data_IF_875914970953
#
_entry.id   IF_875914970953
#
_cell.length_a   1.000
_cell.length_b   1.000
_cell.length_c   1.000
_cell.angle_alpha   90.00
_cell.angle_beta   90.00
_cell.angle_gamma   90.00
#
_symmetry.space_group_name_H-M   'P 1'
#
loop_
_entity.id
_entity.type
_entity.pdbx_description
1 polymer ?
#
# COMPACT_ATOMS: atom_id res chain seq x y z
N UNK A 1 -41.58 -71.38 -26.57
CA UNK A 1 -40.48 -69.87 -26.65
C UNK A 1 -40.21 -69.22 -25.58
N UNK A 2 -39.79 -69.02 -24.53
CA UNK A 2 -39.42 -68.19 -23.80
C UNK A 2 -38.02 -68.07 -23.45
N UNK A 3 -37.35 -66.87 -23.43
CA UNK A 3 -36.09 -66.35 -23.47
C UNK A 3 -36.07 -66.12 -21.93
N UNK A 4 -34.65 -66.60 -21.19
CA UNK A 4 -34.59 -65.81 -19.88
C UNK A 4 -33.56 -65.12 -19.87
N UNK A 5 -33.69 -63.53 -19.68
CA UNK A 5 -32.88 -62.76 -19.48
C UNK A 5 -32.03 -63.01 -18.30
N UNK A 6 -30.48 -63.10 -18.49
CA UNK A 6 -29.72 -62.70 -17.42
C UNK A 6 -29.22 -62.04 -17.04
N UNK A 7 -29.02 -61.24 -15.74
CA UNK A 7 -29.32 -59.98 -14.97
C UNK A 7 -27.66 -59.86 -14.75
N UNK A 8 -26.29 -59.88 -15.45
CA UNK A 8 -25.04 -60.15 -14.48
C UNK A 8 -24.84 -58.89 -13.46
N UNK A 9 -24.96 -59.07 -11.93
CA UNK A 9 -24.85 -58.48 -11.13
C UNK A 9 -23.06 -57.72 -11.41
N UNK A 10 -23.21 -56.36 -11.54
CA UNK A 10 -21.69 -56.09 -11.50
C UNK A 10 -20.88 -55.67 -9.99
N UNK A 11 -20.79 -56.44 -9.64
CA UNK A 11 -19.97 -55.86 -8.14
C UNK A 11 -18.59 -55.23 -8.11
N UNK A 12 -18.76 -53.51 -8.02
CA UNK A 12 -17.66 -52.88 -8.06
C UNK A 12 -17.20 -52.63 -6.59
N UNK A 13 -16.02 -53.00 -6.92
CA UNK A 13 -14.59 -53.09 -5.10
C UNK A 13 -15.10 -51.44 -5.09
N UNK A 14 -15.43 -50.77 -3.86
CA UNK A 14 -15.31 -49.68 -3.19
C UNK A 14 -13.48 -49.94 -2.78
N UNK A 15 -12.92 -49.10 -3.21
CA UNK A 15 -11.30 -48.61 -3.50
C UNK A 15 -11.58 -47.54 -2.51
N UNK A 16 -11.51 -47.45 -0.98
CA UNK A 16 -11.01 -46.49 -0.08
C UNK A 16 -9.84 -45.91 -0.43
N UNK A 17 -9.39 -45.03 -1.21
CA UNK A 17 -8.43 -44.35 -1.34
C UNK A 17 -8.25 -43.33 -0.16
N UNK A 18 -7.63 -44.48 0.67
CA UNK A 18 -6.92 -44.07 2.08
C UNK A 18 -6.10 -42.67 1.35
N UNK A 19 -6.49 -41.43 1.27
CA UNK A 19 -5.71 -39.99 1.24
C UNK A 19 -4.88 -40.14 2.37
N UNK A 20 -3.25 -40.46 2.06
CA UNK A 20 -2.16 -39.94 2.58
C UNK A 20 -2.26 -38.58 2.48
N UNK A 21 -3.14 -37.78 3.25
CA UNK A 21 -2.54 -36.43 3.47
C UNK A 21 -0.86 -36.53 3.38
N UNK A 22 -0.37 -35.84 2.43
CA UNK A 22 1.03 -35.50 2.74
C UNK A 22 0.77 -34.21 3.93
N UNK A 23 1.07 -34.45 5.30
CA UNK A 23 0.44 -33.33 6.30
C UNK A 23 1.48 -32.28 5.75
N UNK A 24 0.45 -30.84 5.90
CA UNK A 24 1.85 -29.94 5.62
C UNK A 24 2.02 -29.54 7.06
N UNK A 25 3.22 -29.38 6.78
CA UNK A 25 4.21 -29.35 8.11
C UNK A 25 3.63 -27.79 8.76
N UNK A 26 4.13 -28.46 10.33
CA UNK A 26 3.77 -27.14 11.13
C UNK A 26 4.95 -26.36 10.71
N UNK A 27 4.35 -24.86 10.03
CA UNK A 27 5.23 -24.17 10.38
C UNK A 27 4.31 -22.44 10.35
N UNK A 28 5.15 -21.80 10.20
CA UNK A 28 4.66 -20.22 10.42
C UNK A 28 4.18 -19.87 8.77
N UNK A 29 3.09 -19.01 8.86
CA UNK A 29 2.91 -18.04 7.89
C UNK A 29 4.72 -17.76 6.63
N UNK A 30 4.28 -17.39 5.48
CA UNK A 30 5.42 -17.45 4.69
C UNK A 30 6.49 -16.12 4.91
N UNK A 31 5.45 -14.81 5.76
CA UNK A 31 5.84 -13.57 5.90
C UNK A 31 5.96 -13.42 6.93
N UNK A 32 6.03 -14.14 8.02
CA UNK A 32 6.24 -14.44 9.93
C UNK A 32 7.70 -15.05 9.40
N UNK A 33 8.78 -14.42 10.17
CA UNK A 33 9.71 -14.85 9.75
C UNK A 33 11.32 -14.31 10.80
N UNK A 34 12.55 -14.09 10.67
CA UNK A 34 13.46 -13.85 11.65
C UNK A 34 13.26 -11.68 11.26
N UNK A 35 13.85 -11.12 12.16
CA UNK A 35 13.55 -9.82 12.23
C UNK A 35 12.51 -8.98 11.54
N UNK A 36 11.47 -9.20 11.66
CA UNK A 36 10.30 -8.76 11.34
C UNK A 36 10.03 -7.95 12.18
N UNK A 37 8.96 -6.79 11.93
CA UNK A 37 8.16 -5.55 12.52
C UNK A 37 6.64 -6.45 12.57
N UNK A 38 6.16 -6.68 14.00
CA UNK A 38 4.71 -6.65 14.40
C UNK A 38 4.10 -5.34 14.51
N UNK A 39 2.46 -5.24 14.19
CA UNK A 39 1.78 -4.55 14.94
C UNK A 39 2.06 -3.62 16.31
N UNK A 40 2.39 -2.57 16.43
CA UNK A 40 2.49 -2.05 18.22
C UNK A 40 0.88 -1.57 18.18
N UNK A 41 1.19 -1.49 19.64
CA UNK A 41 -0.45 -1.34 20.61
C UNK A 41 -0.83 0.29 19.64
N UNK A 42 -2.75 0.63 19.76
CA UNK A 42 -3.54 0.11 20.53
C UNK A 42 -3.57 -1.33 20.17
N UNK A 43 -3.64 -1.81 18.64
CA UNK A 43 -4.03 -3.09 18.44
C UNK A 43 -2.92 -4.49 18.83
N UNK A 44 -3.45 -5.54 18.37
CA UNK A 44 -2.54 -6.51 18.62
C UNK A 44 -1.88 -7.13 17.48
N UNK A 45 -1.27 -8.39 17.90
CA UNK A 45 -0.49 -8.76 16.29
C UNK A 45 -1.17 -9.94 15.93
N UNK A 46 -1.05 -10.43 15.00
CA UNK A 46 -1.73 -12.00 14.31
C UNK A 46 0.08 -12.36 14.09
N UNK A 47 -0.60 -13.69 14.59
CA UNK A 47 0.36 -14.90 14.34
C UNK A 47 -0.41 -15.49 14.00
N UNK A 48 0.45 -16.57 12.86
CA UNK A 48 -0.57 -17.81 12.48
C UNK A 48 0.25 -18.67 11.20
N UNK A 49 0.00 -19.18 10.82
CA UNK A 49 0.65 -20.75 10.45
C UNK A 49 0.12 -21.87 10.07
N UNK A 50 0.52 -22.96 9.59
CA UNK A 50 -0.08 -24.19 9.37
C UNK A 50 0.24 -25.18 10.61
N UNK A 51 -0.30 -26.38 10.37
CA UNK A 51 -0.18 -27.62 11.40
C UNK A 51 -1.16 -28.59 10.80
N UNK A 52 -0.99 -29.94 11.87
CA UNK A 52 -1.73 -30.95 12.04
C UNK A 52 -3.03 -30.35 12.68
N UNK A 53 -4.31 -30.69 11.56
CA UNK A 53 -5.24 -30.84 11.42
C UNK A 53 -5.87 -31.29 13.54
N UNK A 54 -6.49 -30.48 14.02
CA UNK A 54 -7.22 -30.75 15.57
C UNK A 54 -5.62 -30.79 17.03
N UNK A 55 -4.58 -30.39 16.18
CA UNK A 55 -3.63 -29.98 17.38
C UNK A 55 -3.51 -29.56 17.68
N UNK A 56 -3.16 -29.15 19.40
CA UNK A 56 -3.28 -27.43 19.87
C UNK A 56 -1.71 -26.89 19.93
N UNK A 57 -1.90 -25.47 19.77
CA UNK A 57 -0.71 -24.51 19.29
C UNK A 57 -0.69 -23.51 19.96
N UNK A 58 0.56 -23.99 20.86
CA UNK A 58 0.88 -22.84 21.94
C UNK A 58 2.04 -22.00 21.52
N UNK A 59 1.53 -20.54 21.86
CA UNK A 59 1.92 -19.73 21.11
C UNK A 59 2.98 -18.52 22.11
N UNK A 60 3.88 -18.67 22.25
CA UNK A 60 5.32 -17.80 23.15
C UNK A 60 5.49 -16.49 23.04
N UNK A 61 5.31 -15.77 23.51
CA UNK A 61 6.51 -14.17 23.15
C UNK A 61 7.09 -14.34 24.25
N UNK A 62 8.73 -13.93 24.22
CA UNK A 62 9.73 -14.08 25.17
C UNK A 62 10.53 -12.77 24.72
N UNK A 63 10.76 -12.69 26.43
CA UNK A 63 12.74 -11.37 26.00
C UNK A 63 13.12 -11.58 27.00
N UNK A 64 14.35 -11.78 26.66
CA UNK A 64 15.58 -12.24 27.60
C UNK A 64 15.49 -13.25 28.18
N UNK A 65 14.96 -14.26 27.84
CA UNK A 65 14.54 -16.12 28.48
C UNK A 65 12.70 -15.68 29.04
N UNK A 66 12.59 -14.52 29.87
CA UNK A 66 11.52 -14.16 30.50
C UNK A 66 10.28 -14.17 29.56
N UNK A 67 8.89 -15.17 30.05
CA UNK A 67 7.69 -15.43 29.27
C UNK A 67 6.94 -13.88 29.40
N UNK A 68 6.66 -13.19 28.60
CA UNK A 68 5.79 -11.65 28.64
C UNK A 68 4.69 -12.54 28.03
N UNK A 69 4.21 -13.64 27.38
CA UNK A 69 2.43 -13.96 27.30
C UNK A 69 2.49 -14.94 26.28
N UNK A 70 1.70 -15.80 27.15
CA UNK A 70 1.61 -17.31 26.56
C UNK A 70 -0.14 -17.03 25.42
N UNK A 71 -0.22 -17.34 24.29
CA UNK A 71 -1.32 -17.77 23.90
C UNK A 71 -1.81 -19.39 22.94
N UNK A 72 -3.28 -20.18 23.68
CA UNK A 72 -3.32 -20.96 22.96
C UNK A 72 -4.37 -20.85 21.64
N UNK A 73 -4.23 -22.06 20.88
CA UNK A 73 -5.30 -22.25 19.89
C UNK A 73 -5.45 -23.63 19.50
N UNK A 74 -6.15 -24.25 18.21
CA UNK A 74 -6.14 -25.12 17.92
C UNK A 74 -5.79 -25.16 16.17
N UNK A 75 -5.43 -25.92 15.47
CA UNK A 75 -5.27 -26.04 14.31
C UNK A 75 -6.99 -26.24 13.21
N UNK A 76 -7.38 -25.65 12.67
CA UNK A 76 -8.43 -25.97 12.10
C UNK A 76 -8.73 -26.98 11.45
N UNK A 77 -9.57 -27.71 11.18
CA UNK A 77 -9.80 -28.92 10.28
C UNK A 77 -9.44 -28.56 9.10
N UNK A 78 -10.07 -27.80 8.19
CA UNK A 78 -10.91 -27.85 7.33
C UNK A 78 -9.42 -26.91 5.96
N UNK A 79 -8.82 -26.07 6.91
CA UNK A 79 -7.60 -25.28 5.77
C UNK A 79 -6.37 -25.53 6.52
N UNK A 80 -6.41 -26.50 7.78
CA UNK A 80 -4.93 -27.07 8.37
C UNK A 80 -4.14 -25.65 9.08
N UNK A 81 -4.94 -24.85 9.02
CA UNK A 81 -4.39 -22.98 9.50
C UNK A 81 -4.57 -23.03 11.15
N UNK A 82 -3.71 -21.98 11.94
CA UNK A 82 -3.75 -22.18 13.27
C UNK A 82 -3.75 -20.40 13.39
N UNK A 83 -3.70 -19.95 14.35
CA UNK A 83 -3.62 -17.85 14.21
C UNK A 83 -4.23 -17.95 15.52
N UNK A 84 -3.61 -16.88 16.50
CA UNK A 84 -3.84 -16.22 17.36
C UNK A 84 -3.39 -14.54 17.61
N UNK A 85 -3.82 -13.93 18.27
CA UNK A 85 -4.10 -12.38 18.16
C UNK A 85 -2.85 -12.43 19.83
N UNK A 86 -1.87 -11.77 19.27
CA UNK A 86 -1.32 -11.32 20.65
C UNK A 86 -1.79 -9.85 21.66
N UNK A 87 -1.51 -9.83 22.44
CA UNK A 87 -2.23 -8.58 23.30
C UNK A 87 -1.19 -7.67 22.83
N UNK A 88 -2.06 -6.15 23.03
CA UNK A 88 -1.48 -4.88 22.53
C UNK A 88 0.23 -4.96 22.97
N UNK A 89 0.74 -4.53 22.23
CA UNK A 89 2.37 -4.47 22.80
C UNK A 89 3.15 -3.08 22.46
N UNK A 90 3.67 -2.51 23.65
CA UNK A 90 4.27 -1.00 23.52
C UNK A 90 5.34 -1.44 22.05
N UNK A 91 5.70 -0.12 21.46
CA UNK A 91 6.96 -0.57 20.41
C UNK A 91 8.15 -0.99 21.54
N UNK A 92 9.12 -1.95 20.38
CA UNK A 92 10.35 -1.91 20.98
C UNK A 92 10.72 -3.58 20.50
N UNK A 93 11.18 -4.07 21.33
CA UNK A 93 11.94 -5.46 21.43
C UNK A 93 13.56 -5.64 21.45
N UNK A 94 14.43 -6.44 21.42
CA UNK A 94 13.60 -7.32 20.50
C UNK A 94 13.20 -8.53 21.05
N UNK A 95 12.71 -9.39 20.72
CA UNK A 95 11.54 -10.53 21.34
C UNK A 95 11.83 -11.54 20.60
N UNK A 96 11.23 -12.81 21.12
CA UNK A 96 11.37 -14.27 20.06
C UNK A 96 10.22 -14.95 20.97
N UNK A 97 9.16 -15.41 19.46
CA UNK A 97 8.29 -15.49 18.96
C UNK A 97 8.20 -17.13 18.77
N UNK A 98 7.92 -18.04 19.61
CA UNK A 98 7.85 -19.51 19.77
C UNK A 98 6.32 -20.11 19.48
N UNK A 99 6.33 -20.85 18.36
CA UNK A 99 5.17 -21.59 18.41
C UNK A 99 5.06 -23.22 19.00
N UNK A 100 4.50 -23.74 19.37
CA UNK A 100 4.54 -25.20 19.70
C UNK A 100 3.74 -26.12 19.54
N UNK A 101 3.77 -27.07 18.61
CA UNK A 101 2.17 -27.68 18.47
C UNK A 101 2.42 -28.98 18.94
N UNK A 102 1.39 -29.33 19.38
CA UNK A 102 1.18 -31.00 20.56
C UNK A 102 -0.14 -31.35 19.60
N UNK A 103 0.42 -32.87 19.27
CA UNK A 103 -0.53 -33.74 18.35
C UNK A 103 -0.31 -35.02 19.11
N UNK A 104 -1.41 -35.95 20.38
CA UNK A 104 -0.97 -37.09 20.90
C UNK A 104 0.58 -37.17 21.82
N UNK A 105 1.67 -37.48 21.58
CA UNK A 105 2.82 -37.41 21.65
C UNK A 105 3.42 -37.10 20.67
N UNK A 106 3.59 -36.01 19.85
CA UNK A 106 4.21 -35.57 18.88
C UNK A 106 4.45 -34.11 19.46
N UNK A 107 5.21 -33.41 19.62
CA UNK A 107 5.91 -31.89 19.57
C UNK A 107 6.66 -31.60 18.19
N UNK A 108 6.38 -30.31 18.33
CA UNK A 108 6.92 -29.68 17.11
C UNK A 108 6.89 -27.87 17.56
N UNK A 109 8.31 -27.60 17.31
CA UNK A 109 8.22 -26.19 18.19
C UNK A 109 8.99 -25.42 16.86
N UNK A 110 8.53 -23.74 16.20
CA UNK A 110 9.35 -23.71 15.56
C UNK A 110 9.13 -21.85 16.26
N UNK A 111 11.04 -21.37 16.06
CA UNK A 111 10.91 -20.15 16.89
C UNK A 111 11.48 -18.96 15.32
N UNK A 112 11.16 -17.75 16.04
CA UNK A 112 11.73 -16.64 15.29
C UNK A 112 11.83 -15.49 15.97
N UNK A 113 13.26 -15.31 15.86
CA UNK A 113 14.02 -14.06 16.48
C UNK A 113 14.06 -12.58 15.72
N UNK A 114 14.33 -11.55 17.00
CA UNK A 114 14.61 -10.08 15.92
C UNK A 114 13.43 -10.04 15.65
N UNK A 115 12.50 -9.83 17.06
CA UNK A 115 11.35 -9.41 16.30
C UNK A 115 10.58 -8.46 17.23
N UNK A 116 10.79 -7.27 16.04
CA UNK A 116 10.12 -5.80 17.39
C UNK A 116 8.76 -5.43 17.13
N UNK A 117 8.13 -4.80 17.84
CA UNK A 117 7.02 -3.90 18.01
C UNK A 117 6.93 -2.45 17.37
N UNK A 118 5.97 -2.29 16.37
CA UNK A 118 6.37 -0.93 15.74
C UNK A 118 5.38 -0.69 14.94
N UNK A 119 5.24 -0.24 14.04
CA UNK A 119 3.96 0.71 12.93
C UNK A 119 4.43 -0.09 11.31
N UNK A 120 3.49 -0.93 10.97
CA UNK A 120 3.60 -1.78 10.01
C UNK A 120 3.12 -1.33 8.58
N UNK A 121 3.49 -1.03 7.61
CA UNK A 121 2.79 -0.29 6.46
C UNK A 121 3.13 -1.00 4.97
N UNK A 122 2.32 -1.07 4.41
CA UNK A 122 1.85 -2.11 3.14
C UNK A 122 2.53 -0.95 2.05
N UNK A 123 3.25 -1.18 0.68
CA UNK A 123 3.47 0.12 -0.37
C UNK A 123 3.58 -0.94 -1.03
N UNK A 124 2.28 -0.29 -1.97
CA UNK A 124 2.07 -1.12 -3.34
C UNK A 124 1.82 0.18 -5.01
N UNK A 125 1.53 -0.38 -5.54
CA UNK A 125 1.75 -0.10 -6.76
C UNK A 125 2.36 -0.19 -8.42
N UNK A 126 2.37 0.56 -8.96
CA UNK A 126 3.40 0.01 -10.30
C UNK A 126 4.67 0.41 -10.43
N UNK A 127 5.62 0.52 -11.55
CA UNK A 127 6.55 0.89 -11.66
C UNK A 127 7.29 1.66 -10.95
N UNK A 128 6.33 3.15 -10.73
CA UNK A 128 7.06 4.51 -9.62
C UNK A 128 7.04 4.21 -8.11
N UNK A 129 6.43 3.11 -7.82
CA UNK A 129 6.18 2.48 -6.19
C UNK A 129 7.66 1.11 -6.66
N UNK A 130 7.72 0.27 -7.85
CA UNK A 130 8.76 -0.45 -7.59
C UNK A 130 10.33 -0.06 -7.72
N UNK A 131 10.38 1.45 -8.53
CA UNK A 131 11.90 1.84 -8.43
C UNK A 131 12.47 1.84 -7.04
N UNK A 132 13.77 1.30 -6.71
CA UNK A 132 14.19 0.37 -6.26
C UNK A 132 15.69 1.69 -5.48
N UNK A 133 16.42 1.78 -4.79
CA UNK A 133 16.74 2.93 -4.07
C UNK A 133 17.82 4.04 -4.68
N UNK A 134 18.68 2.66 -5.69
CA UNK A 134 19.58 2.46 -6.72
C UNK A 134 18.89 3.60 -7.84
N UNK A 135 17.95 3.99 -7.85
CA UNK A 135 17.03 4.22 -9.16
C UNK A 135 16.87 5.58 -9.07
N UNK A 136 16.92 6.54 -7.88
CA UNK A 136 16.37 7.84 -7.70
C UNK A 136 17.70 8.65 -7.24
N UNK A 137 17.74 9.74 -7.14
CA UNK A 137 18.59 10.94 -6.85
C UNK A 137 18.62 10.70 -5.38
N UNK A 138 20.40 11.11 -5.43
CA UNK A 138 20.89 10.76 -3.35
C UNK A 138 20.70 9.66 -3.54
N UNK A 139 20.93 8.77 -4.08
CA UNK A 139 21.08 6.87 -4.52
C UNK A 139 21.89 6.58 -3.19
N UNK A 140 23.50 7.05 -3.61
CA UNK A 140 24.38 6.92 -2.90
C UNK A 140 24.87 7.73 -1.73
N UNK A 141 23.93 8.69 -0.94
CA UNK A 141 23.64 9.26 0.18
C UNK A 141 23.05 7.98 0.89
N UNK A 142 21.90 7.51 0.37
CA UNK A 142 20.60 6.68 1.32
C UNK A 142 21.15 5.33 1.63
N UNK A 143 22.10 4.87 0.69
CA UNK A 143 22.60 3.53 0.75
C UNK A 143 23.73 3.26 1.93
N UNK A 144 24.44 4.71 2.04
CA UNK A 144 25.91 4.82 3.03
C UNK A 144 25.46 4.83 4.65
N UNK A 145 24.05 5.49 4.80
CA UNK A 145 23.35 5.65 6.00
C UNK A 145 22.66 4.66 6.63
N UNK A 146 22.67 3.20 5.94
CA UNK A 146 21.66 2.23 6.24
C UNK A 146 21.78 1.83 8.05
N UNK A 147 22.90 2.08 8.01
CA UNK A 147 23.28 1.41 10.17
C UNK A 147 22.88 2.32 11.24
N UNK A 148 22.21 3.54 10.68
CA UNK A 148 21.21 4.79 11.87
C UNK A 148 19.79 3.90 11.81
N UNK A 149 19.70 3.63 11.23
CA UNK A 149 18.11 2.81 10.97
C UNK A 149 17.83 1.42 11.01
N UNK A 150 18.75 0.58 11.55
CA UNK A 150 18.24 -0.29 12.19
C UNK A 150 17.18 -1.07 13.05
N UNK A 151 16.40 0.09 13.28
CA UNK A 151 14.97 -0.35 13.36
C UNK A 151 13.84 -0.35 12.52
N UNK A 152 14.59 -0.08 11.39
CA UNK A 152 13.29 0.02 10.21
C UNK A 152 13.86 -1.48 9.88
N UNK A 153 12.61 -2.26 9.28
CA UNK A 153 13.06 -3.73 9.25
C UNK A 153 12.10 -3.59 7.44
N UNK A 154 12.53 -4.51 6.11
CA UNK A 154 12.11 -4.65 5.32
C UNK A 154 11.55 -5.79 4.68
N UNK A 155 10.62 -5.95 3.79
CA UNK A 155 10.37 -7.23 3.29
C UNK A 155 9.41 -7.02 1.56
N UNK A 156 9.71 -7.99 0.44
CA UNK A 156 9.69 -7.34 -0.57
C UNK A 156 8.81 -9.26 -1.46
N UNK A 157 7.32 -8.66 -1.89
CA UNK A 157 6.61 -9.89 -1.96
C UNK A 157 7.45 -10.18 -3.63
N UNK A 158 7.07 -11.18 -4.10
CA UNK A 158 7.68 -11.91 -5.50
C UNK A 158 6.49 -11.42 -6.17
N UNK A 159 7.12 -11.28 -7.38
CA UNK A 159 6.06 -11.18 -8.22
C UNK A 159 5.85 -12.34 -8.90
N UNK A 160 4.27 -13.11 -8.31
CA UNK A 160 3.41 -13.84 -8.78
C UNK A 160 2.25 -13.20 -9.14
N UNK A 161 1.44 -14.14 -9.32
CA UNK A 161 0.00 -14.07 -10.39
C UNK A 161 -0.73 -15.26 -10.09
N UNK A 162 -1.83 -15.19 -9.66
CA UNK A 162 -2.71 -16.41 -9.32
C UNK A 162 -4.31 -15.67 -9.64
N UNK A 163 -4.92 -16.91 -10.49
CA UNK A 163 -6.36 -16.58 -10.65
C UNK A 163 -7.72 -16.11 -9.56
N UNK A 164 -7.09 -17.15 -8.50
CA UNK A 164 -7.98 -17.18 -6.97
C UNK A 164 -6.69 -16.27 -6.10
N UNK A 165 -7.99 -15.84 -5.17
CA UNK A 165 -7.01 -15.32 -3.60
C UNK A 165 -6.38 -16.87 -3.03
N UNK A 166 -5.15 -16.42 -2.70
CA UNK A 166 -4.05 -17.44 -2.11
C UNK A 166 -4.23 -17.29 -0.43
N UNK A 167 -4.37 -18.27 0.10
CA UNK A 167 -4.65 -17.68 1.66
C UNK A 167 -3.04 -17.26 2.25
N UNK A 168 -1.78 -17.48 1.66
CA UNK A 168 -0.23 -17.24 1.85
C UNK A 168 0.57 -16.96 1.03
N UNK A 169 1.93 -16.04 1.20
CA UNK A 169 2.52 -15.94 -0.22
C UNK A 169 3.20 -17.29 -0.71
N UNK A 170 2.99 -17.15 -2.24
CA UNK A 170 3.44 -17.78 -3.13
C UNK A 170 5.19 -18.00 -2.96
N UNK A 171 5.54 -17.15 -2.48
CA UNK A 171 6.85 -16.54 -2.74
C UNK A 171 7.31 -15.02 -1.64
N UNK A 172 8.64 -14.83 -1.39
CA UNK A 172 8.88 -13.50 -0.88
C UNK A 172 10.41 -13.65 -1.54
N UNK A 173 10.50 -12.18 -2.15
CA UNK A 173 12.20 -12.34 -2.69
C UNK A 173 13.04 -11.74 -1.58
N UNK A 174 12.89 -10.78 -1.19
CA UNK A 174 13.32 -10.50 0.34
C UNK A 174 12.60 -10.88 1.74
N UNK A 175 13.31 -11.93 2.30
CA UNK A 175 12.73 -11.59 3.75
C UNK A 175 12.55 -10.70 4.74
N UNK A 176 12.21 -10.56 6.00
CA UNK A 176 12.64 -9.77 6.77
C UNK A 176 13.94 -9.33 7.04
N UNK A 177 14.82 -8.27 6.91
CA UNK A 177 15.55 -7.66 7.29
C UNK A 177 15.98 -6.65 7.37
N UNK A 178 17.32 -6.20 8.23
CA UNK A 178 17.84 -4.90 8.92
C UNK A 178 18.17 -4.59 7.29
N UNK A 179 17.99 -2.74 6.82
CA UNK A 179 18.23 -2.55 5.68
C UNK A 179 19.72 -2.60 5.68
N UNK A 180 20.48 -3.09 4.32
CA UNK A 180 21.89 -2.83 3.97
C UNK A 180 21.74 -1.96 2.61
N UNK A 181 23.11 -1.56 2.35
CA UNK A 181 23.31 -0.99 0.83
C UNK A 181 23.04 -1.79 0.11
N UNK A 182 22.82 -3.58 0.15
CA UNK A 182 22.53 -4.30 -0.78
C UNK A 182 21.18 -4.71 -1.52
N UNK A 183 20.33 -4.80 0.09
CA UNK A 183 19.25 -4.60 -0.09
C UNK A 183 18.69 -3.81 -0.71
N UNK A 184 18.64 -2.16 -0.40
CA UNK A 184 17.72 -1.35 -0.55
C UNK A 184 18.31 -1.17 -2.42
N UNK A 185 19.46 -1.31 -2.83
CA UNK A 185 19.52 -1.05 -4.09
C UNK A 185 19.49 -2.15 -4.71
N UNK A 186 19.50 -3.62 -4.46
CA UNK A 186 19.38 -4.95 -5.43
C UNK A 186 18.62 -4.47 -6.97
N UNK A 187 19.94 -4.31 -7.75
CA UNK A 187 19.09 -4.24 -9.54
C UNK A 187 18.32 -3.23 -9.42
N UNK A 188 17.66 -3.41 -10.35
CA UNK A 188 16.35 -2.02 -11.09
C UNK A 188 15.06 -2.82 -10.87
N UNK A 189 13.98 -2.19 -10.17
CA UNK A 189 12.99 -2.64 -10.25
C UNK A 189 12.50 -3.78 -9.58
N UNK A 190 13.97 -4.49 -8.71
CA UNK A 190 13.44 -5.33 -8.39
C UNK A 190 13.67 -5.71 -6.53
N UNK A 191 14.10 -4.98 -5.77
CA UNK A 191 13.33 -4.93 -4.71
C UNK A 191 14.59 -3.91 -4.02
N UNK A 192 14.24 -3.07 -2.70
CA UNK A 192 13.54 -2.72 -2.30
C UNK A 192 12.93 -1.57 -2.43
N UNK A 193 11.37 -1.05 -2.72
CA UNK A 193 10.71 0.35 -3.37
C UNK A 193 11.68 1.45 -2.86
N UNK A 194 12.16 2.14 -3.15
CA UNK A 194 12.30 3.96 -3.15
C UNK A 194 11.55 4.35 -2.18
N UNK A 195 10.46 4.67 -2.45
CA UNK A 195 9.19 5.36 -1.98
C UNK A 195 8.82 4.85 -0.18
N UNK A 196 8.79 3.72 -0.75
CA UNK A 196 8.85 3.11 0.58
C UNK A 196 9.98 2.89 1.90
N UNK A 197 10.74 2.63 1.48
CA UNK A 197 12.23 3.04 2.48
C UNK A 197 12.00 4.35 2.57
N UNK A 198 11.99 5.43 2.15
CA UNK A 198 12.09 6.94 2.43
C UNK A 198 11.02 7.07 3.26
N UNK A 199 9.96 7.03 3.03
CA UNK A 199 8.69 6.85 3.81
C UNK A 199 8.73 6.36 5.11
N UNK A 200 9.09 5.34 5.55
CA UNK A 200 9.58 4.72 6.54
C UNK A 200 10.87 4.89 7.45
N UNK A 201 11.61 5.95 6.37
CA UNK A 201 12.97 6.56 7.22
C UNK A 201 12.21 7.65 7.50
N UNK A 202 12.04 8.49 7.26
CA UNK A 202 11.18 9.92 7.40
C UNK A 202 10.15 9.56 8.72
N UNK A 203 9.17 8.80 8.82
CA UNK A 203 8.37 8.21 10.22
C UNK A 203 9.32 7.89 11.28
N UNK A 204 10.25 6.88 10.89
CA UNK A 204 11.07 6.87 11.91
C UNK A 204 12.31 8.04 12.17
N UNK A 205 12.58 8.98 11.37
CA UNK A 205 13.29 10.09 12.25
C UNK A 205 12.49 11.23 13.40
N UNK A 206 10.87 10.41 12.89
CA UNK A 206 9.79 11.87 13.44
C UNK A 206 9.45 10.91 14.97
N UNK A 207 9.12 9.62 14.90
CA UNK A 207 8.73 8.59 15.98
C UNK A 207 9.52 7.79 16.68
N UNK A 208 10.80 7.63 16.24
CA UNK A 208 11.77 6.79 17.19
C UNK A 208 11.41 6.09 17.34
N UNK A 209 10.52 4.72 17.18
CA UNK A 209 10.39 3.45 17.37
C UNK A 209 10.28 2.96 16.06
N UNK A 210 10.18 1.39 15.95
CA UNK A 210 10.51 0.84 14.89
C UNK A 210 9.33 0.32 13.78
N UNK A 211 9.45 0.61 12.45
CA UNK A 211 8.90 0.28 11.58
C UNK A 211 9.51 -0.63 10.27
N UNK A 212 8.05 -1.35 9.99
CA UNK A 212 8.39 -2.08 9.25
C UNK A 212 7.50 -1.90 7.85
N UNK A 213 8.16 -2.27 6.87
CA UNK A 213 7.58 -1.50 5.58
C UNK A 213 7.89 -3.24 4.27
N UNK A 214 6.85 -3.16 3.96
CA UNK A 214 6.53 -4.23 2.65
C UNK A 214 6.04 -3.51 1.91
N UNK A 215 7.35 -4.29 0.59
CA UNK A 215 7.21 -3.70 -0.85
C UNK A 215 6.36 -4.80 -1.59
N UNK A 216 5.10 -4.25 -2.49
CA UNK A 216 4.26 -5.36 -2.88
C UNK A 216 3.70 -4.26 -4.23
N UNK A 217 4.25 -4.69 -5.46
CA UNK A 217 4.68 -3.67 -6.14
C UNK A 217 4.78 -4.35 -7.77
N UNK A 218 4.28 -4.05 -8.84
CA UNK A 218 4.38 -4.68 -10.27
C UNK A 218 4.38 -3.78 -11.14
N UNK A 219 5.47 -3.16 -12.00
CA UNK A 219 5.59 -2.21 -13.15
C UNK A 219 4.88 -2.47 -14.42
N UNK A 220 4.03 -1.60 -14.74
CA UNK A 220 2.73 -1.69 -15.99
C UNK A 220 1.62 -2.11 -15.68
N UNK A 221 1.53 -1.95 -14.58
CA UNK A 221 -0.08 -2.93 -14.01
C UNK A 221 -1.47 -1.71 -14.14
N UNK A 222 -2.08 -1.88 -14.25
CA UNK A 222 -3.45 -1.46 -14.36
C UNK A 222 -4.48 -1.65 -12.80
N UNK A 223 -4.97 -0.72 -12.45
CA UNK A 223 -5.99 -0.62 -11.02
C UNK A 223 -6.57 -2.24 -10.98
N UNK A 224 -6.93 -2.72 -12.28
CA UNK A 224 -7.85 -3.79 -12.13
C UNK A 224 -6.85 -5.25 -11.85
N UNK A 225 -5.65 -5.45 -12.37
CA UNK A 225 -4.77 -6.26 -11.21
C UNK A 225 -4.84 -6.52 -9.77
N UNK A 226 -5.16 -5.19 -9.50
CA UNK A 226 -4.98 -5.10 -8.11
C UNK A 226 -6.12 -5.50 -7.39
N UNK A 227 -6.97 -4.97 -8.13
CA UNK A 227 -8.53 -4.84 -7.73
C UNK A 227 -9.44 -6.03 -7.62
N UNK A 228 -9.64 -6.61 -6.25
CA UNK A 228 -10.14 -8.23 -6.43
C UNK A 228 -12.05 -8.12 -6.72
N UNK A 229 -12.29 -9.19 -7.45
CA UNK A 229 -13.01 -9.12 -8.02
C UNK A 229 -14.98 -8.73 -7.57
N UNK A 230 -14.75 -8.90 -6.36
CA UNK A 230 -15.80 -8.02 -5.95
C UNK A 230 -15.88 -6.81 -5.88
N UNK A 231 -15.00 -6.13 -6.02
CA UNK A 231 -14.37 -4.24 -5.55
C UNK A 231 -14.55 -4.00 -7.48
N UNK A 232 -14.38 -4.97 -8.35
CA UNK A 232 -14.47 -4.11 -10.22
C UNK A 232 -15.96 -3.90 -10.32
N UNK A 233 -17.02 -5.70 -10.11
CA UNK A 233 -17.98 -5.87 -9.68
C UNK A 233 -18.76 -4.29 -9.80
N UNK A 234 -18.23 -4.20 -8.23
CA UNK A 234 -18.65 -2.81 -7.77
C UNK A 234 -19.16 -1.41 -9.09
N UNK A 235 -18.07 -1.46 -9.65
CA UNK A 235 -17.64 -0.50 -10.33
C UNK A 235 -18.21 -0.51 -11.94
N UNK A 236 -18.95 -1.99 -12.37
CA UNK A 236 -19.47 -2.31 -13.62
C UNK A 236 -18.06 -2.74 -14.37
N UNK A 237 -16.87 -2.92 -13.78
CA UNK A 237 -16.20 -3.51 -14.25
C UNK A 237 -16.13 -5.22 -14.73
N UNK A 238 -16.62 -5.86 -15.69
CA UNK A 238 -16.76 -7.19 -16.32
C UNK A 238 -15.57 -7.40 -16.47
N UNK A 239 -15.82 -8.82 -16.02
CA UNK A 239 -14.27 -10.01 -15.97
C UNK A 239 -14.20 -10.34 -17.74
N UNK A 240 -15.13 -9.65 -18.65
CA UNK A 240 -14.89 -10.10 -20.02
C UNK A 240 -14.08 -8.63 -20.88
N UNK A 241 -12.86 -8.58 -20.49
CA UNK A 241 -12.27 -7.41 -20.99
C UNK A 241 -10.88 -7.93 -21.39
N UNK A 242 -10.30 -8.10 -23.21
CA UNK A 242 -9.49 -8.29 -22.98
C UNK A 242 -8.80 -6.91 -23.35
N UNK A 243 -7.54 -7.03 -21.99
CA UNK A 243 -6.42 -5.52 -22.01
C UNK A 243 -5.60 -6.29 -23.03
N UNK A 244 -5.81 -4.72 -24.42
CA UNK A 244 -5.18 -4.84 -25.29
C UNK A 244 -3.51 -4.68 -24.93
N UNK A 245 -2.41 -5.66 -25.15
CA UNK A 245 -1.10 -5.83 -24.91
C UNK A 245 -0.33 -4.66 -24.82
N UNK A 246 -0.96 -3.61 -26.11
CA UNK A 246 0.10 -2.24 -26.51
C UNK A 246 -0.84 -1.82 -25.45
N UNK A 247 -1.24 -1.75 -24.18
CA UNK A 247 -1.81 -0.45 -23.34
C UNK A 247 -0.72 -0.55 -22.17
N UNK A 248 -0.52 -1.89 -21.86
CA UNK A 248 0.11 -2.36 -20.66
C UNK A 248 1.46 -2.97 -20.44
N UNK A 249 2.37 -3.09 -19.69
CA UNK A 249 3.38 -4.01 -19.90
C UNK A 249 3.83 -4.59 -18.78
N UNK A 250 2.89 -5.13 -17.81
CA UNK A 250 2.92 -5.73 -16.54
C UNK A 250 1.47 -6.56 -16.46
N UNK A 251 1.49 -7.69 -15.31
CA UNK A 251 0.28 -8.02 -15.35
C UNK A 251 -0.84 -7.28 -15.59
N UNK A 252 -1.92 -7.87 -16.44
CA UNK A 252 -3.13 -6.81 -16.60
C UNK A 252 -4.45 -7.59 -16.72
N UNK A 253 -4.28 -8.93 -16.27
CA UNK A 253 -5.57 -9.71 -15.94
C UNK A 253 -6.12 -9.29 -14.54
N UNK A 254 -7.79 -9.49 -14.67
CA UNK A 254 -8.13 -8.65 -13.15
C UNK A 254 -7.63 -9.77 -12.04
N UNK A 255 -7.47 -8.61 -11.26
CA UNK A 255 -7.53 -9.27 -9.68
C UNK A 255 -6.16 -10.38 -9.31
N UNK A 256 -5.37 -10.89 -10.63
CA UNK A 256 -4.32 -11.59 -10.89
C UNK A 256 -3.52 -11.23 -9.52
N UNK A 257 -2.84 -10.09 -8.88
CA UNK A 257 -1.86 -9.21 -8.47
C UNK A 257 -2.53 -9.35 -6.67
N UNK A 258 -3.86 -8.86 -6.84
CA UNK A 258 -4.46 -8.78 -5.54
C UNK A 258 -4.74 -10.69 -5.13
N UNK A 259 -5.21 -11.20 -5.66
CA UNK A 259 -5.07 -12.22 -5.19
C UNK A 259 -3.83 -13.33 -4.55
N UNK A 260 -2.78 -12.68 -5.52
CA UNK A 260 -1.25 -13.14 -5.16
C UNK A 260 -0.11 -12.90 -4.06
N UNK A 261 -0.38 -11.28 -3.86
CA UNK A 261 0.59 -10.50 -3.33
C UNK A 261 0.20 -8.89 -2.49
N UNK A 262 -1.40 -9.56 -2.47
CA UNK A 262 -2.09 -8.75 -0.97
C UNK A 262 -2.63 -9.69 -0.46
N UNK A 263 -3.75 -9.92 -1.26
CA UNK A 263 -5.15 -10.72 0.06
C UNK A 263 -3.85 -11.76 0.73
N UNK A 264 -2.92 -12.16 0.44
CA UNK A 264 -2.07 -13.36 1.17
C UNK A 264 -1.49 -12.82 2.64
N UNK A 265 -1.25 -10.98 2.62
CA UNK A 265 -0.86 -10.23 3.67
C UNK A 265 -1.94 -9.80 4.72
N UNK A 266 -3.76 -10.38 4.21
CA UNK A 266 -4.51 -9.55 5.20
C UNK A 266 -4.77 -10.44 6.46
N UNK A 267 -4.15 -10.93 6.82
CA UNK A 267 -4.51 -11.48 8.17
C UNK A 267 -3.56 -10.93 9.23
N UNK A 268 -1.96 -10.17 8.40
CA UNK A 268 -0.69 -9.00 9.41
C UNK A 268 -1.79 -7.74 9.68
N UNK A 269 -1.86 -7.84 10.71
CA UNK A 269 -2.06 -6.28 11.43
C UNK A 269 -1.23 -5.32 10.68
N UNK A 270 -1.61 -4.23 10.55
CA UNK A 270 -1.42 -2.92 9.44
C UNK A 270 -1.35 -1.56 10.53
N UNK A 271 -0.89 -0.67 10.21
CA UNK A 271 -0.75 0.53 10.60
C UNK A 271 -1.39 1.64 9.43
N UNK A 272 -0.92 1.35 7.85
CA UNK A 272 -1.44 1.74 6.70
C UNK A 272 -1.10 1.45 5.15
N UNK A 273 -1.58 1.87 4.31
CA UNK A 273 -0.56 1.64 2.89
C UNK A 273 -0.62 2.56 2.19
N UNK A 274 0.57 2.50 1.72
CA UNK A 274 1.30 3.98 0.56
C UNK A 274 0.77 3.39 -0.57
N UNK A 275 0.58 3.82 -1.71
CA UNK A 275 -0.13 3.71 -3.14
C UNK A 275 0.03 4.47 -4.50
N UNK A 276 0.93 3.96 -5.13
CA UNK A 276 1.72 4.47 -6.54
C UNK A 276 1.38 4.16 -7.66
N UNK A 277 0.11 4.14 -8.32
CA UNK A 277 0.09 3.51 -9.32
C UNK A 277 -1.43 4.52 -9.88
N UNK A 278 -1.48 4.12 -11.55
CA UNK A 278 -2.18 4.85 -12.10
C UNK A 278 -1.60 4.91 -13.43
N UNK A 279 -0.89 5.29 -13.82
CA UNK A 279 -0.13 5.59 -15.23
C UNK A 279 -0.98 4.71 -16.56
N UNK A 280 -1.04 3.19 -16.22
CA UNK A 280 -1.33 2.31 -16.89
C UNK A 280 -3.04 2.42 -16.74
N UNK A 281 -4.05 2.94 -16.40
CA UNK A 281 -4.95 3.71 -16.64
C UNK A 281 -5.44 4.75 -17.41
N UNK A 282 -4.15 5.65 -17.97
CA UNK A 282 -4.12 6.70 -18.53
C UNK A 282 -4.71 6.54 -20.20
N UNK A 283 -4.58 5.13 -20.69
CA UNK A 283 -5.23 4.64 -21.17
C UNK A 283 -6.28 3.71 -21.61
N UNK A 284 -6.76 2.79 -20.46
CA UNK A 284 -7.28 1.59 -20.33
C UNK A 284 -8.04 2.08 -19.16
N UNK A 285 -9.61 2.48 -19.32
CA UNK A 285 -10.71 2.27 -18.25
C UNK A 285 -10.61 3.89 -17.41
N UNK A 286 -9.57 4.74 -18.06
CA UNK A 286 -9.77 5.75 -17.37
C UNK A 286 -10.64 6.39 -15.97
N UNK A 287 -11.76 6.24 -17.49
CA UNK A 287 -13.01 6.89 -16.56
C UNK A 287 -13.75 6.32 -15.63
N UNK A 288 -13.22 5.02 -15.59
CA UNK A 288 -13.82 4.20 -14.37
C UNK A 288 -12.53 4.32 -13.34
N UNK A 289 -11.89 5.08 -12.78
CA UNK A 289 -10.73 5.19 -12.12
C UNK A 289 -11.08 5.26 -10.68
N UNK A 290 -12.51 6.65 -11.15
CA UNK A 290 -13.01 7.65 -9.92
C UNK A 290 -13.50 6.73 -9.07
N UNK A 291 -14.40 5.22 -9.84
CA UNK A 291 -14.39 4.46 -8.87
C UNK A 291 -14.48 3.19 -8.27
N UNK A 292 -13.00 2.93 -9.12
CA UNK A 292 -12.40 1.41 -9.02
C UNK A 292 -11.16 2.17 -7.84
N UNK A 293 -10.45 2.74 -7.87
CA UNK A 293 -9.85 3.60 -6.77
C UNK A 293 -10.23 3.40 -5.16
N UNK A 294 -11.25 4.04 -5.20
CA UNK A 294 -12.32 4.32 -3.88
C UNK A 294 -12.64 2.88 -3.80
N UNK A 295 -13.25 1.96 -4.52
CA UNK A 295 -13.82 0.63 -4.40
C UNK A 295 -12.56 -0.11 -3.75
N UNK A 296 -11.49 0.15 -4.62
CA UNK A 296 -10.13 -0.84 -3.96
C UNK A 296 -9.97 -0.64 -2.50
N UNK A 297 -9.59 0.48 -2.25
CA UNK A 297 -9.37 1.60 -0.87
C UNK A 297 -10.50 0.61 0.20
N UNK A 298 -11.82 0.64 -0.15
CA UNK A 298 -12.40 -0.12 0.87
C UNK A 298 -12.51 -1.32 0.60
N UNK A 299 -12.08 -2.06 0.06
CA UNK A 299 -11.94 -3.38 -0.26
C UNK A 299 -10.95 -4.15 0.49
N UNK A 300 -9.75 -3.05 0.12
CA UNK A 300 -8.56 -3.45 1.41
C UNK A 300 -8.53 -2.64 2.61
N UNK A 301 -9.42 -2.34 2.79
CA UNK A 301 -9.93 -1.71 4.66
C UNK A 301 -10.67 -2.68 5.04
N UNK A 302 -11.80 -3.32 4.59
CA UNK A 302 -12.56 -4.40 4.90
C UNK A 302 -11.88 -6.00 4.69
N UNK A 303 -11.14 -6.34 4.10
CA UNK A 303 -10.38 -7.58 3.88
C UNK A 303 -9.04 -7.48 5.15
N UNK A 304 -8.23 -6.41 4.96
CA UNK A 304 -6.96 -6.72 6.14
C UNK A 304 -7.95 -6.32 7.54
N UNK A 305 -9.10 -5.90 7.61
CA UNK A 305 -9.98 -5.77 8.99
C UNK A 305 -10.18 -7.08 9.47
N UNK A 306 -11.36 -8.22 8.47
CA UNK A 306 -11.31 -8.85 8.81
C UNK A 306 -10.07 -10.16 8.79
N UNK A 307 -9.24 -10.34 8.10
CA UNK A 307 -8.40 -11.56 8.14
C UNK A 307 -7.74 -10.62 9.35
N UNK A 308 -7.15 -9.86 9.49
CA UNK A 308 -6.54 -9.63 11.03
C UNK A 308 -6.83 -9.78 12.25
N UNK A 309 -8.41 -10.07 12.12
CA UNK A 309 -9.20 -10.34 13.63
C UNK A 309 -9.99 -9.53 13.64
N UNK A 310 -10.02 -7.87 13.09
CA UNK A 310 -10.52 -7.00 13.50
C UNK A 310 -9.42 -5.73 14.24
N UNK A 311 -8.09 -6.62 14.12
CA UNK A 311 -6.58 -5.64 14.61
C UNK A 311 -6.43 -4.62 13.83
N UNK A 312 -6.49 -4.81 12.32
CA UNK A 312 -6.24 -3.66 11.35
C UNK A 312 -7.09 -2.44 11.79
N UNK A 313 -7.05 -1.18 12.30
CA UNK A 313 -8.32 -0.23 11.76
C UNK A 313 -9.25 -0.16 10.82
N UNK A 314 -10.59 -0.47 10.85
CA UNK A 314 -11.54 -0.19 10.09
C UNK A 314 -11.70 0.68 8.66
N UNK A 315 -10.91 1.65 9.37
CA UNK A 315 -11.05 2.45 8.50
C UNK A 315 -9.26 3.45 8.19
N UNK A 316 -8.33 2.28 8.28
CA UNK A 316 -7.06 2.57 8.54
C UNK A 316 -6.52 3.44 7.36
N UNK A 317 -5.69 4.31 7.69
CA UNK A 317 -4.78 5.19 6.55
C UNK A 317 -4.35 4.16 5.37
N UNK A 318 -4.66 5.59 4.67
CA UNK A 318 -4.23 4.78 3.06
C UNK A 318 -3.55 6.34 2.14
N UNK A 319 -2.42 6.17 2.42
CA UNK A 319 -1.71 7.53 1.45
C UNK A 319 -1.58 6.82 -0.07
N UNK A 320 -1.50 8.08 -0.91
CA UNK A 320 -1.38 7.65 -2.35
C UNK A 320 -0.42 9.02 -3.01
N UNK A 321 0.18 8.47 -4.13
CA UNK A 321 0.96 9.50 -4.85
C UNK A 321 -0.20 10.34 -5.97
N UNK A 322 -0.40 11.49 -5.76
CA UNK A 322 -0.96 11.90 -7.45
C UNK A 322 0.17 11.96 -8.25
N UNK A 323 0.21 11.60 -9.86
CA UNK A 323 0.59 10.65 -10.89
C UNK A 323 1.57 12.38 -11.25
N UNK A 324 2.92 12.40 -11.27
CA UNK A 324 3.88 13.08 -12.00
C UNK A 324 3.80 13.31 -13.22
N UNK A 325 4.24 14.26 -13.60
CA UNK A 325 4.27 14.72 -15.20
C UNK A 325 5.04 14.08 -15.99
N UNK A 326 4.48 13.91 -17.32
CA UNK A 326 5.17 13.14 -18.04
C UNK A 326 5.66 14.55 -19.52
N UNK A 327 7.09 14.05 -19.41
CA UNK A 327 7.60 15.63 -20.14
C UNK A 327 7.99 15.11 -21.52
N UNK A 328 7.57 13.78 -22.19
CA UNK A 328 7.68 13.02 -23.24
C UNK A 328 6.70 13.51 -24.28
N UNK A 329 6.93 13.73 -25.65
CA UNK A 329 5.43 14.31 -26.22
C UNK A 329 4.36 13.47 -26.30
N UNK A 330 3.26 14.13 -26.82
CA UNK A 330 2.43 13.24 -27.56
C UNK A 330 1.27 12.38 -26.84
N UNK A 331 1.42 12.78 -25.52
CA UNK A 331 0.00 12.49 -24.60
C UNK A 331 -0.74 13.52 -25.03
N UNK A 332 -2.58 13.35 -25.61
CA UNK A 332 -3.11 13.85 -25.50
C UNK A 332 -3.38 15.01 -24.33
N UNK A 333 -3.38 16.43 -24.32
CA UNK A 333 -3.12 17.03 -23.24
C UNK A 333 -4.01 16.82 -21.98
N UNK A 334 -5.19 15.92 -22.20
CA UNK A 334 -5.86 16.25 -20.60
C UNK A 334 -6.15 14.56 -20.42
N UNK A 335 -5.00 13.52 -20.66
CA UNK A 335 -5.25 12.12 -20.03
C UNK A 335 -4.58 12.08 -18.62
N UNK A 336 -3.40 12.80 -18.49
CA UNK A 336 -3.00 12.60 -16.84
C UNK A 336 -4.00 13.31 -15.96
N UNK A 337 -4.26 14.91 -16.25
CA UNK A 337 -4.95 15.66 -15.85
C UNK A 337 -6.21 14.75 -15.39
N UNK A 338 -7.00 14.15 -16.15
CA UNK A 338 -8.13 13.17 -15.85
C UNK A 338 -7.76 12.17 -14.95
N UNK A 339 -6.86 11.10 -15.05
CA UNK A 339 -6.19 10.59 -13.97
C UNK A 339 -6.04 10.95 -12.75
N UNK A 340 -5.16 12.12 -12.35
CA UNK A 340 -5.27 13.13 -11.28
C UNK A 340 -6.83 13.44 -10.94
N UNK A 341 -7.36 13.92 -11.35
CA UNK A 341 -8.59 14.24 -10.85
C UNK A 341 -9.78 12.82 -10.23
N UNK A 342 -9.88 12.08 -11.17
CA UNK A 342 -10.01 10.41 -10.60
C UNK A 342 -9.02 9.95 -9.55
N UNK A 343 -8.09 9.83 -9.27
CA UNK A 343 -7.38 10.05 -8.03
C UNK A 343 -7.97 9.99 -7.04
N UNK A 344 -8.53 11.19 -6.83
CA UNK A 344 -9.42 11.90 -6.06
C UNK A 344 -10.91 11.89 -5.38
N UNK A 345 -11.51 10.73 -6.73
CA UNK A 345 -12.77 10.52 -6.70
C UNK A 345 -13.63 11.76 -7.05
N UNK A 346 -13.17 12.43 -7.88
CA UNK A 346 -13.18 13.45 -8.59
C UNK A 346 -13.65 14.62 -7.56
N UNK A 347 -12.97 14.80 -6.43
CA UNK A 347 -13.20 15.76 -5.48
C UNK A 347 -12.54 17.17 -5.49
N UNK A 348 -11.09 16.44 -6.35
CA UNK A 348 -9.88 17.36 -6.46
C UNK A 348 -8.96 17.51 -4.90
N UNK A 349 -9.78 16.79 -3.66
CA UNK A 349 -9.23 16.91 -2.30
C UNK A 349 -8.91 15.48 -1.99
N UNK A 350 -8.21 15.33 -0.76
CA UNK A 350 -8.37 13.99 0.08
C UNK A 350 -7.76 14.99 1.64
N UNK A 351 -8.52 13.97 2.60
CA UNK A 351 -9.57 13.10 2.87
C UNK A 351 -10.89 13.76 2.01
N UNK A 352 -11.60 13.07 1.25
CA UNK A 352 -13.34 13.28 0.96
C UNK A 352 -14.03 12.11 1.67
N UNK A 353 -15.52 12.55 1.24
CA UNK A 353 -16.58 11.68 1.42
C UNK A 353 -16.59 10.29 1.23
N UNK A 354 -15.92 10.26 -0.08
CA UNK A 354 -15.86 8.78 -0.74
C UNK A 354 -14.32 8.15 -0.18
N UNK A 355 -13.65 8.62 0.36
CA UNK A 355 -12.03 8.50 0.74
C UNK A 355 -11.87 8.63 2.34
N UNK A 356 -12.04 8.81 2.76
CA UNK A 356 -11.81 8.95 4.34
C UNK A 356 -10.81 8.45 4.85
N UNK A 357 -10.22 9.33 5.78
CA UNK A 357 -8.57 8.52 6.22
C UNK A 357 -8.02 8.31 5.12
N UNK A 358 -7.93 9.46 4.24
CA UNK A 358 -6.77 9.23 3.08
C UNK A 358 -5.87 10.73 2.63
N UNK A 359 -4.42 10.28 2.49
CA UNK A 359 -3.76 11.55 2.36
C UNK A 359 -3.12 10.79 1.18
N UNK A 360 -2.62 12.42 0.17
CA UNK A 360 -2.19 12.38 -1.40
C UNK A 360 -0.66 13.49 -1.45
N UNK A 361 0.25 13.03 -1.07
CA UNK A 361 1.27 13.72 -1.82
C UNK A 361 1.27 13.52 -3.74
N UNK A 362 1.30 15.27 -3.97
CA UNK A 362 1.32 16.00 -4.98
C UNK A 362 2.71 15.65 -5.66
N UNK A 363 2.76 15.00 -7.07
CA UNK A 363 3.86 14.85 -7.56
C UNK A 363 4.04 15.13 -8.90
N UNK A 364 3.18 16.25 -9.18
CA UNK A 364 2.37 16.83 -10.49
C UNK A 364 3.79 17.73 -11.19
N UNK A 365 4.37 18.82 -9.88
CA UNK A 365 5.71 19.28 -10.02
C UNK A 365 7.24 18.57 -10.64
N UNK A 366 7.19 17.09 -9.99
CA UNK A 366 8.39 16.34 -10.08
C UNK A 366 8.47 15.91 -11.25
N UNK A 367 7.77 16.65 -12.57
CA UNK A 367 8.40 15.67 -13.49
C UNK A 367 10.07 15.68 -14.02
N UNK A 368 10.16 14.50 -14.61
CA UNK A 368 12.14 14.58 -15.16
C UNK A 368 12.27 13.96 -16.58
N UNK A 369 12.24 14.94 -17.52
CA UNK A 369 12.42 14.53 -18.97
C UNK A 369 13.79 14.23 -18.74
N UNK A 370 14.50 13.75 -18.23
CA UNK A 370 16.01 13.47 -18.68
C UNK A 370 16.32 11.91 -17.44
N UNK A 371 15.25 11.22 -17.38
CA UNK A 371 15.06 10.41 -15.94
C UNK A 371 15.64 9.23 -17.24
N UNK A 372 16.82 8.39 -16.82
CA UNK A 372 17.42 7.47 -17.71
C UNK A 372 16.49 5.66 -17.60
N UNK A 373 15.22 6.12 -16.64
CA UNK A 373 14.22 5.31 -16.96
C UNK A 373 12.85 5.46 -17.81
N UNK A 374 12.93 6.86 -18.59
CA UNK A 374 11.64 7.35 -19.35
C UNK A 374 10.92 8.42 -18.15
N UNK A 375 10.85 9.20 -18.89
CA UNK A 375 10.47 10.61 -18.52
C UNK A 375 9.10 10.88 -17.22
N UNK A 376 8.63 9.09 -17.46
CA UNK A 376 7.00 8.75 -16.91
C UNK A 376 7.58 8.19 -15.47
N UNK A 377 8.62 8.49 -15.32
CA UNK A 377 9.46 7.52 -14.14
C UNK A 377 10.67 8.61 -13.51
N UNK A 378 10.00 9.73 -12.55
CA UNK A 378 10.51 10.58 -12.09
C UNK A 378 11.47 10.11 -10.61
N UNK A 379 13.03 10.95 -10.32
CA UNK A 379 13.69 10.02 -10.11
C UNK A 379 13.73 11.10 -8.56
N UNK A 380 13.14 11.98 -8.37
CA UNK A 380 12.47 13.03 -7.03
C UNK A 380 11.84 11.67 -6.09
N UNK A 381 12.14 10.90 -5.86
CA UNK A 381 11.02 10.31 -4.72
C UNK A 381 11.66 10.30 -3.57
N UNK A 382 12.70 11.49 -3.25
CA UNK A 382 12.63 11.98 -2.07
C UNK A 382 11.63 12.70 -1.50
N UNK A 383 11.24 13.84 -2.04
CA UNK A 383 10.16 14.95 -2.10
C UNK A 383 8.63 14.23 -2.06
N UNK A 384 8.84 12.97 -3.24
CA UNK A 384 7.19 11.68 -2.84
C UNK A 384 7.06 11.78 -1.20
N UNK A 385 8.38 11.08 -1.08
CA UNK A 385 7.99 9.96 0.53
C UNK A 385 8.36 10.82 1.50
N UNK A 386 8.78 12.45 1.21
CA UNK A 386 8.97 13.54 2.42
C UNK A 386 6.85 14.18 2.45
N UNK A 387 6.49 13.78 1.18
CA UNK A 387 4.86 14.69 1.08
C UNK A 387 4.48 13.66 1.59
N UNK A 388 4.13 12.25 1.32
CA UNK A 388 3.44 11.44 2.20
C UNK A 388 3.91 11.45 3.68
N UNK A 389 5.12 11.63 4.08
CA UNK A 389 5.20 11.49 5.19
C UNK A 389 4.25 12.40 6.36
N UNK A 390 4.48 13.40 5.86
CA UNK A 390 3.37 15.13 6.28
C UNK A 390 2.33 14.54 6.04
N UNK A 391 1.59 13.67 5.28
CA UNK A 391 0.53 13.44 5.22
C UNK A 391 -0.13 12.36 6.00
N UNK A 392 0.87 11.12 6.31
CA UNK A 392 0.75 10.49 7.37
C UNK A 392 0.83 11.04 8.98
N UNK A 393 1.64 11.91 9.11
CA UNK A 393 1.46 12.31 10.27
C UNK A 393 0.56 13.24 10.91
N UNK A 394 0.38 13.85 9.72
CA UNK A 394 -1.56 14.41 9.86
C UNK A 394 -2.85 13.98 9.70
N UNK A 395 -2.66 12.90 9.53
CA UNK A 395 -3.75 12.03 9.04
C UNK A 395 -3.56 10.78 9.93
N UNK A 396 -2.45 10.48 9.90
CA UNK A 396 -2.67 8.67 10.66
C UNK A 396 -1.93 8.84 12.05
N UNK A 397 -1.69 9.96 12.14
CA UNK A 397 -1.17 10.18 13.97
C UNK A 397 -1.94 11.11 14.34
N UNK A 398 -2.33 11.81 13.70
CA UNK A 398 -3.11 12.76 14.12
C UNK A 398 -2.58 14.40 14.70
N UNK A 399 -1.41 14.85 14.27
CA UNK A 399 -0.99 16.05 14.10
C UNK A 399 -1.72 16.91 13.68
N UNK A 400 -2.46 17.80 14.68
CA UNK A 400 -3.26 19.08 14.19
C UNK A 400 -2.41 20.27 13.28
N UNK A 401 -1.18 20.65 13.51
CA UNK A 401 -0.66 21.61 13.74
C UNK A 401 0.27 21.49 12.29
N UNK A 402 0.44 20.32 11.67
CA UNK A 402 1.24 20.35 10.42
C UNK A 402 0.86 21.16 9.10
N UNK A 403 1.33 21.37 8.17
CA UNK A 403 1.24 21.91 6.59
C UNK A 403 1.66 20.44 6.11
N UNK A 404 1.15 20.29 5.57
CA UNK A 404 0.85 19.07 4.54
C UNK A 404 0.53 19.34 3.29
N UNK A 405 -0.74 20.01 3.23
CA UNK A 405 -1.60 20.44 1.67
C UNK A 405 -1.40 21.80 1.77
N UNK A 406 -1.53 21.96 0.45
CA UNK A 406 -1.41 23.25 -0.45
C UNK A 406 -2.92 23.95 0.16
N UNK A 407 -3.05 25.43 -0.32
CA UNK A 407 -4.57 26.05 -0.06
C UNK A 407 -5.22 25.74 -0.91
N UNK A 408 -6.51 25.31 -0.57
CA UNK A 408 -7.72 24.79 -1.23
C UNK A 408 -8.89 26.09 -1.48
N UNK A 409 -9.44 26.22 -2.94
CA UNK A 409 -10.12 27.49 -3.05
C UNK A 409 -11.62 26.69 -2.43
N UNK A 410 -12.17 28.00 -2.18
CA UNK A 410 -13.67 27.11 -1.85
C UNK A 410 -14.63 27.18 -2.30
N UNK A 411 -14.52 28.17 -3.55
CA UNK A 411 -15.38 28.53 -5.08
C UNK A 411 -14.81 28.71 -6.04
N UNK A 412 -14.66 28.17 -7.32
CA UNK A 412 -13.81 28.27 -8.72
C UNK A 412 -15.20 28.64 -9.22
N UNK A 413 -14.89 30.24 -10.03
CA UNK A 413 -16.34 30.30 -10.71
C UNK A 413 -15.64 30.93 -12.37
N UNK A 414 -15.73 30.54 -13.44
CA UNK A 414 -15.04 30.67 -15.12
C UNK A 414 -16.14 31.77 -15.13
N UNK A 415 -15.35 32.95 -15.62
CA UNK A 415 -16.22 34.72 -16.09
C UNK A 415 -15.61 34.35 -17.90
N UNK A 416 -16.53 33.49 -18.21
CA UNK A 416 -16.36 32.98 -19.65
C UNK A 416 -16.30 34.21 -20.67
N UNK A 417 -17.31 35.66 -20.33
CA UNK A 417 -17.22 36.57 -20.97
C UNK A 417 -16.03 37.42 -21.11
N UNK A 418 -15.06 37.20 -19.85
CA UNK A 418 -13.93 37.92 -19.53
C UNK A 418 -12.54 37.05 -19.89
N UNK A 419 -12.69 35.46 -20.16
CA UNK A 419 -11.49 34.84 -20.10
C UNK A 419 -11.02 35.14 -18.44
N UNK A 420 -11.77 34.45 -17.56
CA UNK A 420 -10.87 35.04 -16.50
C UNK A 420 -11.77 33.64 -15.17
N UNK A 421 -10.36 33.27 -14.65
CA UNK A 421 -10.95 31.96 -13.64
C UNK A 421 -10.71 33.25 -12.11
N UNK A 422 -11.92 32.83 -11.21
CA UNK A 422 -12.23 33.25 -9.86
C UNK A 422 -12.02 32.35 -8.92
N UNK A 423 -10.73 32.32 -8.09
CA UNK A 423 -10.78 31.71 -7.12
C UNK A 423 -10.64 32.35 -5.78
N UNK A 424 -11.86 31.78 -4.87
CA UNK A 424 -12.32 32.33 -4.00
C UNK A 424 -10.89 31.09 -2.96
N UNK A 425 -10.43 32.10 -1.48
CA UNK A 425 -9.76 31.26 -0.83
C UNK A 425 -10.42 32.10 0.73
N UNK A 426 -10.61 31.11 2.27
CA UNK A 426 -10.89 31.69 3.01
C UNK A 426 -9.87 31.96 3.59
N UNK A 427 -8.72 30.55 3.45
CA UNK A 427 -7.39 30.95 3.93
C UNK A 427 -6.73 31.78 3.75
N UNK A 428 -5.78 32.51 4.25
CA UNK A 428 -5.24 33.73 3.66
C UNK A 428 -3.95 33.08 3.21
N UNK A 429 -3.98 33.88 1.83
CA UNK A 429 -3.06 32.90 0.56
C UNK A 429 -1.59 33.61 0.25
N UNK A 430 -0.83 33.89 0.12
CA UNK A 430 0.56 33.80 -0.39
C UNK A 430 0.76 33.87 -2.17
N UNK A 431 0.68 34.69 -2.79
CA UNK A 431 0.73 34.72 -4.69
C UNK A 431 2.18 35.01 -4.67
N UNK A 432 2.95 34.01 -5.52
CA UNK A 432 3.87 34.41 -5.83
C UNK A 432 4.28 33.68 -7.17
N UNK A 433 4.42 35.42 -8.14
CA UNK A 433 4.64 34.75 -9.34
C UNK A 433 6.10 34.25 -9.57
N UNK A 434 6.13 33.22 -10.46
CA UNK A 434 7.39 32.99 -11.21
C UNK A 434 8.29 33.77 -12.34
N UNK A 435 7.01 33.56 -13.41
CA UNK A 435 7.41 34.40 -14.79
C UNK A 435 5.99 34.75 -15.23
N UNK A 436 5.91 34.96 -16.60
CA UNK A 436 4.60 35.61 -16.95
C UNK A 436 3.64 34.48 -17.44
N UNK A 437 3.46 33.37 -17.39
CA UNK A 437 2.53 32.06 -17.08
C UNK A 437 2.80 31.12 -16.06
N UNK A 438 3.88 31.24 -14.83
CA UNK A 438 3.32 30.74 -13.74
C UNK A 438 3.46 31.42 -12.49
N UNK A 439 2.29 31.05 -11.80
CA UNK A 439 2.00 31.48 -10.26
C UNK A 439 2.07 30.77 -9.16
N UNK A 440 2.57 30.56 -8.05
CA UNK A 440 2.68 30.05 -7.09
C UNK A 440 1.73 30.06 -5.82
N UNK A 441 0.80 29.70 -5.35
CA UNK A 441 -0.29 29.92 -4.09
C UNK A 441 0.18 29.19 -3.39
N UNK A 442 0.98 29.72 -2.12
CA UNK A 442 1.42 29.15 -0.72
C UNK A 442 0.33 29.61 0.53
N UNK A 443 0.07 28.59 1.36
CA UNK A 443 -1.17 29.33 2.81
C UNK A 443 0.20 29.57 3.40
N UNK A 444 0.01 30.83 4.07
CA UNK A 444 0.36 32.30 5.16
C UNK A 444 0.70 31.66 6.78
N UNK A 445 1.85 31.02 6.74
CA UNK A 445 2.32 30.93 8.47
C UNK A 445 2.77 32.75 8.76
N UNK A 446 1.85 33.08 9.69
CA UNK A 446 1.52 34.58 9.69
C UNK A 446 2.80 35.63 9.50
N UNK A 447 3.44 36.34 8.15
CA UNK A 447 3.54 37.54 8.10
C UNK A 447 3.25 38.34 6.97
N UNK A 448 3.02 39.51 6.92
CA UNK A 448 3.01 41.17 5.89
C UNK A 448 3.16 40.80 4.98
N UNK A 449 1.92 41.50 4.58
CA UNK A 449 1.38 41.49 3.04
C UNK A 449 2.65 41.81 1.72
N UNK A 450 1.99 41.86 0.68
CA UNK A 450 2.36 42.16 -0.59
C UNK A 450 1.25 42.80 -1.62
N UNK A 451 1.71 43.72 -3.01
CA UNK A 451 1.10 44.82 -3.46
C UNK A 451 0.59 43.81 -4.59
N UNK A 452 -0.10 44.36 -5.47
CA UNK A 452 -1.40 43.78 -6.61
C UNK A 452 -0.35 43.65 -7.66
N UNK A 453 -0.44 42.58 -9.03
CA UNK A 453 -0.02 42.39 -9.33
C UNK A 453 -0.31 42.77 -10.85
N UNK A 454 -0.03 43.09 -11.95
CA UNK A 454 -0.84 42.81 -13.41
C UNK A 454 -1.05 41.79 -14.17
N UNK A 455 -2.11 41.19 -14.04
CA UNK A 455 -2.50 39.81 -15.00
C UNK A 455 -3.21 38.60 -13.66
N UNK A 456 -2.62 38.96 -12.33
CA UNK A 456 -3.16 38.04 -11.53
C UNK A 456 -3.56 39.30 -10.29
N UNK A 457 -5.08 39.66 -9.87
CA UNK A 457 -5.67 40.40 -9.02
C UNK A 457 -6.18 39.42 -7.35
N UNK A 458 -5.74 39.76 -6.68
CA UNK A 458 -5.88 39.45 -5.15
C UNK A 458 -6.76 40.36 -4.73
N UNK A 459 -8.30 40.52 -4.67
CA UNK A 459 -8.87 41.46 -4.06
C UNK A 459 -8.85 41.32 -2.28
N UNK A 460 -8.46 42.27 -1.85
CA UNK A 460 -8.78 41.94 -0.07
C UNK A 460 -9.01 43.46 0.49
N UNK A 461 -10.38 43.06 0.58
CA UNK A 461 -10.88 43.89 2.22
C UNK A 461 -11.91 43.59 3.11
N UNK A 462 -12.23 42.15 2.69
CA UNK A 462 -12.88 41.17 3.32
C UNK A 462 -12.86 40.25 3.34
N UNK A 463 -12.40 39.06 4.16
CA UNK A 463 -12.82 37.42 3.81
C UNK A 463 -14.15 37.18 2.65
N UNK A 464 -13.81 36.56 1.82
CA UNK A 464 -13.08 35.79 1.51
C UNK A 464 -12.39 36.23 0.30
N UNK A 465 -10.91 35.85 0.07
CA UNK A 465 -9.84 36.28 -0.70
C UNK A 465 -9.72 35.71 -2.21
N UNK A 466 -10.29 36.71 -2.86
CA UNK A 466 -10.32 36.29 -4.08
C UNK A 466 -8.87 36.43 -5.17
N UNK A 467 -8.96 35.23 -5.82
CA UNK A 467 -7.89 35.51 -7.00
C UNK A 467 -8.27 35.12 -8.21
N UNK A 468 -7.80 35.94 -8.90
CA UNK A 468 -8.54 36.47 -10.67
C UNK A 468 -7.61 35.70 -11.39
N UNK A 469 -7.49 35.05 -11.96
CA UNK A 469 -6.35 34.45 -13.38
C UNK A 469 -7.25 34.65 -14.77
N UNK A 470 -6.21 35.16 -15.43
CA UNK A 470 -6.05 35.46 -17.35
C UNK A 470 -5.82 34.49 -17.78
#
# INVERSE_FOLDING_TARGET
MVVPVFVLGLVLPLIQRAHTSAGVGFQFASYIDNYMVLQKEPAGAVIWGYGISGATVTVTLCQDQEIIMKKVTHVKAYSNSWMVVLDPMKPGGPYEVMAQQTFGRMNLTLRVHDVLFGDVWLCSGQSNMQMTVLQIFNATSELSNTTAYQSVRILSVSLIQAEQELEDLAGVDLKWSKPTSENLGHGKFEYMSAVCWLFGRYLYDTLRYPIGLISSSWGGTPIEAWSSGRSLKACGVHRQGFIPSDSVTGPSEYSVLWNAMIHPLSNMTLKGVIWYQGESNVNFNRDLYNCTFPALIEDWRQTFHRGSQGQTERLFPFGFVQLSSVLAGAVSDDQLPQIRWHQTADFGYVPNLRMPNTFMAVAMDLGDRNSPFGSIHPRDKQTVAYRLHLGARAVAYGEKQLIFQGPLPEKIELLADKGLLNLMYSQQIQVQRQDDKIFEVRGRAETIGVPPVLGVSVSSTAKPISLIVT
#
